data_IF_652431247304
#
_entry.id   IF_652431247304
#
_cell.length_a   1.000
_cell.length_b   1.000
_cell.length_c   1.000
_cell.angle_alpha   90.00
_cell.angle_beta   90.00
_cell.angle_gamma   90.00
#
_symmetry.space_group_name_H-M   'P 1'
#
loop_
_entity.id
_entity.type
_entity.pdbx_description
1 polymer ?
#
# COMPACT_ATOMS: atom_id res chain seq x y z
N UNK A 1 -43.80 -31.21 7.75
CA UNK A 1 -43.60 -31.16 8.91
C UNK A 1 -41.97 -31.53 9.22
N UNK A 2 -41.41 -30.86 9.69
CA UNK A 2 -40.22 -31.25 10.40
C UNK A 2 -38.95 -31.12 9.45
N UNK A 3 -37.34 -30.20 9.91
CA UNK A 3 -35.99 -30.28 9.72
C UNK A 3 -35.81 -30.85 11.01
N UNK A 4 -34.07 -30.44 11.08
CA UNK A 4 -32.91 -31.21 10.26
C UNK A 4 -31.84 -31.65 10.64
N UNK A 5 -30.93 -32.24 10.62
CA UNK A 5 -29.47 -32.66 11.36
C UNK A 5 -28.43 -33.26 9.64
N UNK A 6 -27.49 -33.51 9.79
CA UNK A 6 -26.80 -32.17 9.95
C UNK A 6 -24.83 -32.20 8.97
N UNK A 7 -25.11 -30.87 8.57
CA UNK A 7 -23.96 -30.66 7.51
C UNK A 7 -22.68 -30.88 8.13
N UNK A 8 -22.22 -32.16 7.84
CA UNK A 8 -20.26 -32.37 7.94
C UNK A 8 -20.23 -32.08 6.85
N UNK A 9 -19.19 -30.78 6.47
CA UNK A 9 -18.37 -30.48 5.66
C UNK A 9 -17.03 -31.29 6.41
N UNK A 10 -16.91 -32.40 5.87
CA UNK A 10 -15.59 -32.91 5.38
C UNK A 10 -15.06 -31.97 4.43
N UNK A 11 -14.40 -31.12 5.25
CA UNK A 11 -13.02 -30.45 4.10
C UNK A 11 -12.30 -30.96 3.39
N UNK A 12 -12.13 -30.94 2.29
CA UNK A 12 -10.88 -31.85 1.26
C UNK A 12 -9.78 -30.92 2.05
N UNK A 13 -8.92 -31.67 2.80
CA UNK A 13 -7.79 -31.59 2.83
C UNK A 13 -6.92 -31.41 1.51
N UNK A 14 -6.71 -30.36 0.93
CA UNK A 14 -5.89 -30.77 -0.52
C UNK A 14 -6.31 -28.56 -1.12
N UNK A 15 -4.76 -28.49 0.04
CA UNK A 15 -4.52 -27.26 -0.59
C UNK A 15 -4.52 -26.08 0.50
N UNK A 16 -3.78 -25.99 1.64
CA UNK A 16 -3.68 -24.81 2.60
C UNK A 16 -3.11 -23.66 2.00
N UNK A 17 -3.71 -22.53 2.20
CA UNK A 17 -3.96 -21.42 1.94
C UNK A 17 -2.34 -21.05 1.13
N UNK A 18 -2.43 -20.66 0.42
CA UNK A 18 -0.62 -20.68 -0.47
C UNK A 18 -0.47 -19.36 0.00
N UNK A 19 -1.20 -18.45 0.55
CA UNK A 19 -0.61 -17.35 1.14
C UNK A 19 0.06 -17.21 2.25
N UNK A 20 -0.18 -18.25 3.31
CA UNK A 20 -0.10 -18.53 4.73
C UNK A 20 1.67 -19.08 4.55
N UNK A 21 2.32 -19.27 3.08
CA UNK A 21 3.41 -19.48 3.49
C UNK A 21 4.19 -17.87 3.63
N UNK A 22 3.72 -16.83 3.41
CA UNK A 22 4.30 -15.67 3.27
C UNK A 22 4.79 -15.38 5.33
N UNK A 23 3.61 -15.95 5.97
CA UNK A 23 3.87 -15.91 7.22
C UNK A 23 5.51 -15.31 8.03
N UNK A 24 6.44 -16.00 7.46
CA UNK A 24 7.97 -16.65 7.69
C UNK A 24 8.64 -15.55 7.13
N UNK A 25 8.34 -14.95 5.76
CA UNK A 25 8.82 -14.07 5.42
C UNK A 25 8.55 -12.58 5.76
N UNK A 26 7.44 -11.97 6.27
CA UNK A 26 6.47 -11.26 7.03
C UNK A 26 7.24 -11.11 8.76
N UNK A 27 7.59 -11.84 8.83
CA UNK A 27 8.33 -12.27 10.41
C UNK A 27 9.66 -11.76 10.21
N UNK A 28 10.21 -12.34 8.75
CA UNK A 28 11.20 -11.98 8.95
C UNK A 28 11.75 -10.31 8.40
N UNK A 29 11.15 -10.03 7.75
CA UNK A 29 11.35 -8.27 7.35
C UNK A 29 10.77 -7.38 8.18
N UNK A 30 9.85 -7.83 9.48
CA UNK A 30 9.55 -7.16 10.21
C UNK A 30 10.49 -7.14 11.37
N UNK A 31 11.23 -8.14 12.27
CA UNK A 31 12.54 -8.49 12.63
C UNK A 31 13.37 -7.88 12.04
N UNK A 32 14.25 -7.21 10.95
CA UNK A 32 14.82 -6.40 10.05
C UNK A 32 14.15 -5.02 10.52
N UNK A 33 13.09 -4.92 11.35
CA UNK A 33 12.69 -3.26 11.18
C UNK A 33 11.97 -2.90 9.67
N UNK A 34 11.83 -3.55 8.92
CA UNK A 34 10.99 -3.49 7.97
C UNK A 34 9.37 -3.81 8.21
N UNK A 35 8.61 -1.73 7.86
CA UNK A 35 7.27 -2.16 8.07
C UNK A 35 6.17 -3.27 6.82
N UNK A 36 5.57 -3.89 7.23
CA UNK A 36 4.73 -4.52 5.82
C UNK A 36 3.25 -4.08 6.34
N UNK A 37 3.09 -3.46 5.32
CA UNK A 37 1.25 -2.92 4.94
C UNK A 37 0.95 -3.91 4.20
N UNK A 38 -0.34 -4.37 4.48
CA UNK A 38 -1.33 -4.12 3.22
C UNK A 38 -1.99 -3.64 2.65
N UNK A 39 -1.66 -3.45 1.33
CA UNK A 39 -2.49 -2.61 0.22
C UNK A 39 -3.70 -2.81 -0.42
N UNK A 40 -4.60 -2.31 0.14
CA UNK A 40 -6.12 -2.77 -0.36
C UNK A 40 -6.19 -2.47 -2.01
N UNK A 41 -6.58 -3.17 -2.93
CA UNK A 41 -7.12 -3.24 -4.11
C UNK A 41 -8.26 -3.46 -4.33
N UNK A 42 -8.88 -2.64 -5.40
CA UNK A 42 -9.76 -2.78 -5.61
C UNK A 42 -9.98 -3.40 -7.35
N UNK A 43 -10.44 -4.48 -7.48
CA UNK A 43 -11.01 -5.18 -8.52
C UNK A 43 -11.82 -4.49 -9.22
N UNK A 44 -11.12 -3.86 -10.75
CA UNK A 44 -12.55 -2.88 -11.78
C UNK A 44 -12.88 -3.72 -12.15
N UNK A 45 -13.09 -4.98 -12.28
CA UNK A 45 -13.96 -5.70 -13.20
C UNK A 45 -14.62 -6.27 -12.61
N UNK A 46 -15.15 -6.15 -11.03
CA UNK A 46 -16.40 -6.39 -9.68
C UNK A 46 -17.20 -5.41 -9.84
N UNK A 47 -17.45 -4.50 -10.75
CA UNK A 47 -18.04 -2.96 -10.48
C UNK A 47 -19.42 -3.13 -11.07
N UNK A 48 -19.93 -4.47 -11.23
CA UNK A 48 -20.97 -4.61 -12.01
C UNK A 48 -21.68 -5.90 -11.20
N UNK A 49 -21.45 -6.94 -10.35
CA UNK A 49 -21.95 -8.16 -9.72
C UNK A 49 -21.43 -8.51 -7.91
N UNK A 50 -20.89 -7.32 -7.40
CA UNK A 50 -20.91 -7.83 -5.92
C UNK A 50 -20.99 -6.22 -5.52
N UNK A 51 -22.08 -5.60 -5.48
CA UNK A 51 -22.66 -4.65 -4.95
C UNK A 51 -23.24 -4.73 -3.53
N UNK A 52 -23.09 -5.99 -2.57
CA UNK A 52 -23.29 -6.26 -1.24
C UNK A 52 -22.49 -6.24 -0.70
N UNK A 53 -20.89 -5.49 -0.90
CA UNK A 53 -19.88 -5.07 -0.08
C UNK A 53 -20.18 -4.48 0.14
N UNK A 54 -20.74 -3.00 -0.32
CA UNK A 54 -21.00 -1.72 -0.09
C UNK A 54 -22.17 -1.49 0.39
N UNK A 55 -23.42 -2.14 -0.21
CA UNK A 55 -24.36 -1.99 0.03
C UNK A 55 -25.19 -1.81 1.44
N UNK A 56 -24.65 -2.78 2.42
CA UNK A 56 -24.48 -2.63 4.13
C UNK A 56 -24.38 -1.04 4.73
N UNK A 57 -25.67 -0.76 4.82
CA UNK A 57 -24.86 0.65 6.05
C UNK A 57 -23.66 0.12 6.79
N UNK A 58 -23.30 -0.99 7.67
CA UNK A 58 -21.87 -1.59 8.45
C UNK A 58 -20.72 -1.54 7.26
N UNK A 59 -20.65 -1.88 6.13
CA UNK A 59 -19.80 -2.16 5.15
C UNK A 59 -18.44 -1.44 5.47
N UNK A 60 -18.67 -0.33 6.26
CA UNK A 60 -16.79 -0.10 6.28
C UNK A 60 -17.11 -0.85 8.03
N UNK A 61 -17.54 -0.64 8.93
CA UNK A 61 -17.33 -1.37 10.55
C UNK A 61 -16.90 -2.65 10.17
N UNK A 62 -17.60 -3.42 9.58
CA UNK A 62 -17.14 -4.93 8.85
C UNK A 62 -16.20 -5.19 8.38
N UNK A 63 -15.62 -4.02 7.41
CA UNK A 63 -14.46 -4.17 6.52
C UNK A 63 -13.12 -3.78 7.64
N UNK A 64 -13.25 -2.89 8.78
CA UNK A 64 -12.14 -2.99 9.82
C UNK A 64 -12.21 -3.84 11.06
N UNK A 65 -13.17 -4.70 11.05
CA UNK A 65 -13.23 -5.66 11.90
C UNK A 65 -12.58 -6.86 11.43
N UNK A 66 -12.80 -7.05 9.91
CA UNK A 66 -12.23 -8.10 9.46
C UNK A 66 -10.94 -7.73 9.00
N UNK A 67 -9.92 -6.61 8.29
CA UNK A 67 -8.38 -6.38 9.08
C UNK A 67 -8.09 -6.60 9.88
N UNK A 68 -8.65 -6.14 11.03
CA UNK A 68 -8.40 -5.64 12.27
C UNK A 68 -7.97 -7.33 12.86
N UNK A 69 -8.77 -8.42 12.77
CA UNK A 69 -8.79 -9.73 13.15
C UNK A 69 -7.91 -10.69 12.54
N UNK A 70 -8.08 -10.30 10.87
CA UNK A 70 -7.72 -11.54 9.76
C UNK A 70 -6.09 -10.83 9.36
N UNK A 71 -5.35 -10.12 9.89
CA UNK A 71 -4.36 -9.24 9.33
C UNK A 71 -3.72 -8.67 10.13
N UNK A 72 -4.15 -7.79 11.37
CA UNK A 72 -3.38 -6.71 12.44
C UNK A 72 -3.14 -8.17 13.75
N UNK A 73 -3.67 -8.67 14.12
CA UNK A 73 -4.24 -9.31 15.45
C UNK A 73 -3.02 -10.61 15.58
N UNK A 74 -2.71 -10.95 15.02
CA UNK A 74 -1.50 -12.34 15.24
C UNK A 74 -2.40 -13.85 15.49
N UNK A 75 -3.45 -13.69 14.97
CA UNK A 75 -4.31 -14.76 14.78
C UNK A 75 -4.54 -15.37 13.61
N UNK A 76 -4.45 -16.81 13.27
CA UNK A 76 -4.63 -17.30 11.88
C UNK A 76 -5.74 -16.26 10.80
N UNK A 77 -4.80 -16.35 9.69
CA UNK A 77 -5.83 -15.55 8.71
C UNK A 77 -5.18 -16.05 7.17
N UNK A 78 -5.05 -15.31 6.46
CA UNK A 78 -5.21 -15.31 5.07
C UNK A 78 -3.48 -15.10 4.46
N UNK A 79 -2.73 -14.54 5.59
CA UNK A 79 -1.13 -14.77 5.36
C UNK A 79 -0.52 -15.86 6.73
N UNK A 80 -1.58 -16.32 7.26
CA UNK A 80 -0.70 -17.45 8.64
C UNK A 80 -1.21 -16.21 9.58
N UNK A 81 -0.53 -16.81 11.09
CA UNK A 81 -0.26 -15.75 12.24
C UNK A 81 0.28 -15.04 12.22
N UNK A 82 -0.31 -13.56 11.49
CA UNK A 82 0.66 -12.28 11.20
C UNK A 82 -0.01 -11.31 12.21
N UNK A 83 0.73 -10.22 12.29
CA UNK A 83 0.40 -8.91 12.83
C UNK A 83 1.12 -7.55 12.01
N UNK A 84 0.17 -7.32 10.81
CA UNK A 84 0.97 -6.58 9.53
C UNK A 84 0.84 -5.45 10.68
N UNK A 85 2.19 -4.31 10.02
CA UNK A 85 2.06 -2.47 10.56
C UNK A 85 1.25 -1.74 10.68
N UNK A 86 0.46 -2.54 8.97
CA UNK A 86 -0.49 -1.32 8.47
C UNK A 86 -1.47 -1.66 7.49
N UNK A 87 -2.41 -1.06 7.38
CA UNK A 87 -3.08 -0.94 6.14
C UNK A 87 -2.84 0.21 5.25
N UNK A 88 -2.66 -0.49 3.62
CA UNK A 88 -2.43 0.90 2.97
C UNK A 88 -3.92 1.27 2.05
N UNK A 89 -4.24 2.46 1.76
CA UNK A 89 -5.20 2.73 0.99
C UNK A 89 -5.21 3.29 0.19
N UNK A 90 -5.88 2.31 -1.21
CA UNK A 90 -5.62 3.40 -2.87
C UNK A 90 -6.20 4.58 -2.92
N UNK A 91 -5.78 4.99 -4.34
CA UNK A 91 -6.81 5.75 -4.71
C UNK A 91 -8.07 5.85 -5.36
N UNK A 92 -8.85 5.46 -4.92
CA UNK A 92 -10.30 5.00 -5.03
C UNK A 92 -11.49 5.79 -4.60
N UNK A 93 -12.63 6.21 -5.34
CA UNK A 93 -13.51 7.24 -4.68
C UNK A 93 -14.32 5.97 -3.69
N UNK A 94 -14.91 6.99 -2.60
CA UNK A 94 -16.04 6.32 -1.75
C UNK A 94 -16.96 5.28 -2.68
N UNK A 95 -17.54 4.82 -1.58
CA UNK A 95 -19.12 3.61 -2.51
C UNK A 95 -20.22 4.12 -2.01
N UNK A 96 -21.07 3.90 -2.09
CA UNK A 96 -22.89 4.25 -1.11
C UNK A 96 -22.68 3.88 0.09
N UNK A 97 -21.98 2.85 0.72
CA UNK A 97 -21.90 3.08 2.03
C UNK A 97 -20.65 2.27 2.76
N UNK A 98 -19.57 2.24 2.27
CA UNK A 98 -18.50 2.21 2.00
C UNK A 98 -17.21 3.59 1.85
N UNK A 99 -17.39 4.00 2.95
CA UNK A 99 -16.65 5.33 2.90
C UNK A 99 -15.24 4.90 3.83
N UNK A 100 -14.14 5.67 3.21
CA UNK A 100 -12.66 5.28 3.32
C UNK A 100 -12.39 5.44 5.03
N UNK A 101 -13.07 6.93 5.03
CA UNK A 101 -12.40 7.48 6.52
C UNK A 101 -13.17 7.35 7.50
N UNK A 102 -14.78 6.10 7.11
CA UNK A 102 -15.21 5.31 8.56
C UNK A 102 -14.38 4.24 8.44
N UNK A 103 -13.80 3.28 7.77
CA UNK A 103 -12.81 2.46 7.88
C UNK A 103 -11.35 2.76 9.01
N UNK A 104 -11.09 3.97 8.48
CA UNK A 104 -9.46 4.67 9.05
C UNK A 104 -10.24 5.14 10.89
N UNK A 105 -11.27 5.49 10.53
CA UNK A 105 -11.71 5.88 12.01
C UNK A 105 -11.86 4.33 13.00
N UNK A 106 -12.76 3.48 12.12
CA UNK A 106 -12.98 2.17 12.97
C UNK A 106 -11.62 1.24 13.29
N UNK A 107 -10.63 1.51 12.39
CA UNK A 107 -9.54 0.49 12.65
C UNK A 107 -8.59 1.54 14.26
N UNK A 108 -8.69 2.81 13.81
CA UNK A 108 -8.30 3.51 14.31
C UNK A 108 -8.90 3.70 16.39
N UNK A 109 -10.46 3.35 16.25
CA UNK A 109 -11.10 3.04 17.52
C UNK A 109 -10.52 1.75 18.36
N UNK A 110 -9.51 1.07 17.35
CA UNK A 110 -9.09 -0.05 17.88
C UNK A 110 -8.29 -0.48 19.38
N UNK A 111 -8.77 -1.50 19.85
CA UNK A 111 -8.18 -1.59 21.49
C UNK A 111 -7.06 -2.10 21.68
N UNK A 112 -6.57 -2.79 20.51
CA UNK A 112 -5.14 -2.88 20.01
C UNK A 112 -3.82 -2.25 20.96
N UNK A 113 -3.05 -2.86 21.50
CA UNK A 113 -1.97 -1.73 22.18
C UNK A 113 -0.82 -1.65 21.38
N UNK A 114 -0.83 -2.35 20.53
CA UNK A 114 0.09 -2.06 19.23
C UNK A 114 -0.44 -0.90 18.39
N UNK A 115 0.62 0.14 18.16
CA UNK A 115 0.09 0.96 16.84
C UNK A 115 -0.15 -0.05 15.53
N UNK A 116 -0.95 0.48 14.92
CA UNK A 116 -1.37 0.13 13.49
C UNK A 116 -1.04 1.56 12.83
N UNK A 117 0.00 1.36 11.68
CA UNK A 117 0.10 2.39 10.78
C UNK A 117 -1.10 2.20 9.69
N UNK A 118 -1.39 3.50 9.51
CA UNK A 118 -2.28 4.16 7.76
C UNK A 118 -1.88 4.81 7.13
N UNK A 119 -1.65 4.14 5.99
CA UNK A 119 -1.44 5.45 4.77
C UNK A 119 -2.54 5.46 3.59
N UNK A 120 -2.08 6.12 2.44
CA UNK A 120 -2.84 6.41 1.38
C UNK A 120 -1.64 6.46 0.24
N UNK A 121 -2.27 6.12 -0.81
CA UNK A 121 -1.30 6.59 -2.02
C UNK A 121 -2.30 7.41 -3.15
N UNK A 122 -2.57 8.48 -2.51
CA UNK A 122 -3.45 9.13 -3.76
C UNK A 122 -3.30 9.64 -4.86
N UNK A 123 -4.17 9.19 -5.49
CA UNK A 123 -3.48 10.11 -7.33
C UNK A 123 -3.61 11.45 -7.42
N UNK A 124 -2.56 11.76 -8.01
CA UNK A 124 -2.69 13.68 -8.44
C UNK A 124 -3.44 13.79 -9.35
N UNK A 125 -4.57 14.34 -9.50
CA UNK A 125 -5.41 14.90 -10.32
C UNK A 125 -4.76 15.83 -11.71
N UNK A 126 -5.07 14.36 -12.66
CA UNK A 126 -4.20 15.23 -13.98
C UNK A 126 -4.86 16.65 -14.67
N UNK A 127 -5.80 17.35 -14.23
CA UNK A 127 -6.92 17.72 -15.14
C UNK A 127 -6.93 19.82 -14.47
N UNK A 128 -6.04 19.25 -13.14
CA UNK A 128 -5.94 20.86 -12.36
C UNK A 128 -4.86 21.41 -11.81
N UNK A 129 -3.42 20.34 -12.16
CA UNK A 129 -2.27 20.83 -12.19
C UNK A 129 -1.74 19.41 -11.62
N UNK A 130 -0.86 18.94 -13.18
CA UNK A 130 0.25 17.69 -13.15
C UNK A 130 1.30 17.67 -11.85
N UNK A 131 0.97 17.42 -10.53
CA UNK A 131 2.04 17.22 -9.66
C UNK A 131 3.84 16.08 -10.20
N UNK A 132 3.50 15.30 -11.50
CA UNK A 132 4.33 14.66 -12.44
C UNK A 132 5.24 15.68 -12.30
N UNK A 133 6.31 15.33 -11.95
CA UNK A 133 7.57 15.34 -12.36
C UNK A 133 8.25 15.96 -13.68
N UNK A 134 8.58 17.10 -14.36
CA UNK A 134 8.78 17.01 -16.11
C UNK A 134 10.22 17.44 -16.03
N UNK A 135 10.87 16.81 -17.01
CA UNK A 135 12.87 17.16 -16.83
C UNK A 135 12.48 19.03 -17.39
N UNK A 136 13.66 19.01 -16.39
CA UNK A 136 13.78 20.65 -16.83
C UNK A 136 12.94 21.87 -16.14
N UNK A 137 11.68 21.09 -15.58
CA UNK A 137 10.60 22.19 -14.96
C UNK A 137 9.90 21.51 -14.09
N UNK A 138 10.29 21.13 -13.03
CA UNK A 138 9.42 20.84 -11.61
C UNK A 138 8.90 21.36 -11.09
N UNK A 139 8.58 22.46 -11.38
CA UNK A 139 7.05 23.53 -11.00
C UNK A 139 5.65 22.69 -10.38
N UNK A 140 5.64 22.27 -11.59
CA UNK A 140 4.08 21.76 -10.83
C UNK A 140 4.28 20.67 -9.98
N UNK A 141 5.35 19.86 -9.41
CA UNK A 141 5.51 19.00 -8.45
C UNK A 141 5.45 19.60 -7.42
N UNK A 142 7.11 20.71 -7.75
CA UNK A 142 7.03 22.00 -6.04
C UNK A 142 5.35 22.75 -5.74
N UNK A 143 4.88 22.76 -6.58
CA UNK A 143 3.28 23.78 -5.97
C UNK A 143 2.29 22.59 -5.64
N UNK A 144 2.48 21.48 -6.03
CA UNK A 144 1.79 20.25 -5.10
C UNK A 144 2.19 19.71 -3.83
N UNK A 145 3.45 19.51 -3.62
CA UNK A 145 3.93 19.20 -2.80
C UNK A 145 3.87 20.52 -1.38
N UNK A 146 3.77 21.59 -2.02
CA UNK A 146 3.63 22.65 -1.24
C UNK A 146 1.82 22.27 -0.74
N UNK A 147 1.19 22.16 -1.34
CA UNK A 147 -0.16 22.07 -1.04
C UNK A 147 -0.09 20.82 -0.02
N UNK A 148 0.13 19.86 -0.13
CA UNK A 148 -0.04 18.46 0.46
C UNK A 148 0.59 18.65 1.69
N UNK A 149 1.84 18.95 1.42
CA UNK A 149 2.61 19.37 2.91
C UNK A 149 1.87 19.95 3.86
N UNK A 150 0.87 21.13 3.62
CA UNK A 150 0.32 22.52 4.52
C UNK A 150 -0.79 22.02 4.63
N UNK A 151 -1.58 21.16 3.82
CA UNK A 151 -3.25 20.79 4.60
C UNK A 151 -3.09 19.26 5.14
N UNK A 152 -2.04 18.36 5.16
CA UNK A 152 -1.42 17.30 5.84
C UNK A 152 -0.33 17.19 7.18
N UNK A 153 -0.15 18.27 7.75
CA UNK A 153 0.78 18.80 8.76
C UNK A 153 1.04 17.52 9.89
N UNK A 154 0.62 16.58 9.59
CA UNK A 154 0.33 15.77 11.01
C UNK A 154 0.85 14.17 10.52
N UNK A 155 0.92 14.32 9.11
CA UNK A 155 0.97 12.84 8.82
C UNK A 155 2.38 12.99 7.88
N UNK A 156 3.58 12.11 7.25
CA UNK A 156 4.21 11.91 6.67
C UNK A 156 3.90 11.53 5.24
N UNK A 157 4.44 12.60 4.26
CA UNK A 157 3.78 13.00 2.84
C UNK A 157 5.33 12.16 1.95
N UNK A 158 5.19 11.48 1.58
CA UNK A 158 6.31 10.54 0.79
C UNK A 158 6.28 11.04 -0.42
N UNK A 159 7.23 11.44 -1.24
CA UNK A 159 7.44 11.69 -2.46
C UNK A 159 7.62 9.98 -3.43
N UNK A 160 6.88 9.78 -3.96
CA UNK A 160 6.62 8.82 -4.98
C UNK A 160 7.11 8.58 -6.44
N UNK A 161 8.31 8.40 -6.13
CA UNK A 161 9.44 8.28 -7.24
C UNK A 161 9.21 6.94 -8.03
N UNK A 162 9.32 6.87 -9.57
CA UNK A 162 9.56 5.76 -10.63
C UNK A 162 10.86 5.25 -10.72
N UNK A 163 10.64 3.93 -10.44
CA UNK A 163 12.23 3.47 -10.94
C UNK A 163 12.56 3.39 -12.42
N UNK A 164 11.65 3.77 -12.95
CA UNK A 164 12.15 3.36 -15.02
C UNK A 164 11.67 4.82 -15.36
N UNK A 165 12.17 5.01 -16.80
CA UNK A 165 12.06 6.22 -17.59
C UNK A 165 10.98 6.35 -18.84
N UNK A 166 10.78 5.16 -18.53
CA UNK A 166 9.30 4.65 -19.58
C UNK A 166 8.46 5.14 -18.92
N UNK A 167 8.41 5.64 -17.71
CA UNK A 167 6.79 6.27 -16.81
C UNK A 167 6.83 7.34 -16.72
N UNK A 168 6.27 8.14 -17.11
CA UNK A 168 5.74 9.51 -16.83
C UNK A 168 6.14 9.73 -15.70
N UNK A 169 6.87 10.84 -14.81
CA UNK A 169 7.08 11.35 -13.49
C UNK A 169 8.59 10.82 -13.35
N UNK A 170 9.62 9.82 -13.91
CA UNK A 170 11.13 9.73 -14.12
C UNK A 170 11.58 10.85 -13.39
N UNK A 171 12.90 10.91 -12.27
CA UNK A 171 13.51 12.06 -12.16
C UNK A 171 14.93 10.77 -12.54
N UNK A 172 15.51 11.98 -13.12
CA UNK A 172 16.91 11.05 -13.50
C UNK A 172 17.69 11.34 -11.93
N UNK A 173 18.68 10.70 -11.61
CA UNK A 173 19.13 10.74 -9.90
C UNK A 173 20.31 11.78 -10.12
N UNK A 174 20.55 12.66 -10.63
CA UNK A 174 20.80 14.27 -10.72
C UNK A 174 19.58 14.94 -10.60
N UNK A 175 19.11 15.12 -11.07
CA UNK A 175 17.96 15.83 -10.95
C UNK A 175 17.39 15.71 -9.44
N UNK A 176 17.02 14.61 -9.64
CA UNK A 176 16.45 14.10 -7.87
C UNK A 176 17.27 14.54 -6.55
N UNK A 177 18.44 14.41 -6.94
CA UNK A 177 19.51 15.07 -5.58
C UNK A 177 19.78 16.47 -5.79
N UNK A 178 19.58 16.57 -7.06
CA UNK A 178 20.42 18.59 -7.09
C UNK A 178 19.35 19.30 -7.17
N UNK A 179 18.07 18.94 -8.10
CA UNK A 179 17.01 19.91 -8.49
C UNK A 179 15.66 19.83 -7.11
N UNK A 180 15.06 18.26 -6.85
CA UNK A 180 14.02 18.29 -5.75
C UNK A 180 14.18 17.91 -4.61
N UNK A 181 15.51 17.15 -4.33
CA UNK A 181 15.75 16.49 -2.79
C UNK A 181 16.11 18.05 -2.25
N UNK A 182 16.62 19.30 -2.37
CA UNK A 182 16.60 20.45 -1.37
C UNK A 182 15.33 20.83 -1.07
N UNK A 183 14.67 20.89 -2.11
CA UNK A 183 13.05 21.77 -1.86
C UNK A 183 12.24 20.65 -1.53
N UNK A 184 12.07 19.36 -1.47
CA UNK A 184 10.74 19.01 -1.24
C UNK A 184 11.65 18.39 0.82
N UNK A 185 12.68 18.51 1.10
CA UNK A 185 12.96 18.08 2.59
C UNK A 185 13.24 19.77 3.38
N UNK A 186 12.48 20.64 3.10
CA UNK A 186 12.36 21.70 3.81
C UNK A 186 10.93 21.79 4.30
N UNK A 187 10.40 21.20 4.40
CA UNK A 187 9.03 20.26 4.25
C UNK A 187 9.02 19.47 5.71
N UNK A 188 8.81 19.38 6.82
CA UNK A 188 8.71 19.05 8.06
C UNK A 188 8.50 18.06 8.35
N UNK A 189 7.91 17.56 7.56
CA UNK A 189 6.76 15.95 7.35
C UNK A 189 7.20 15.35 6.10
N UNK A 190 8.44 15.38 5.26
CA UNK A 190 8.73 14.98 4.13
C UNK A 190 9.49 13.41 4.15
N UNK A 191 8.95 12.69 3.46
CA UNK A 191 9.77 11.39 3.55
C UNK A 191 9.13 10.67 1.92
N UNK A 192 10.12 9.75 1.76
CA UNK A 192 10.88 8.80 0.46
C UNK A 192 9.79 7.71 0.10
N UNK A 193 9.10 7.20 -1.01
CA UNK A 193 8.74 6.05 -1.08
C UNK A 193 8.72 5.84 -2.99
N UNK A 194 9.37 4.33 -2.72
CA UNK A 194 10.06 4.20 -4.23
C UNK A 194 8.73 2.82 -4.97
N UNK A 195 8.44 3.75 -5.99
CA UNK A 195 7.35 3.03 -6.75
C UNK A 195 7.74 2.32 -7.74
N UNK A 196 7.57 0.87 -7.92
CA UNK A 196 7.69 -0.54 -8.95
C UNK A 196 9.94 -0.70 -9.28
N UNK A 197 9.39 -2.16 -10.02
CA UNK A 197 10.68 -2.98 -10.12
C UNK A 197 11.58 -3.21 -8.82
N UNK A 198 11.88 -4.16 -8.10
CA UNK A 198 12.58 -4.77 -7.09
C UNK A 198 13.83 -4.03 -7.60
N UNK A 199 14.83 -4.62 -8.70
CA UNK A 199 16.10 -4.45 -9.00
C UNK A 199 16.54 -3.49 -9.12
N UNK A 200 15.75 -2.36 -9.83
CA UNK A 200 16.36 -1.05 -10.02
C UNK A 200 16.60 -0.03 -8.26
N UNK A 201 15.06 -0.55 -7.80
CA UNK A 201 14.55 -0.22 -6.28
C UNK A 201 16.04 -0.71 -5.51
N UNK A 202 16.52 -1.67 -5.39
CA UNK A 202 17.90 -1.92 -4.76
C UNK A 202 18.99 -1.14 -4.82
N UNK A 203 19.02 -0.57 -5.90
CA UNK A 203 20.27 -0.29 -6.35
C UNK A 203 20.68 1.90 -5.73
N UNK A 204 19.20 1.90 -6.43
CA UNK A 204 18.89 3.69 -6.14
C UNK A 204 18.55 3.54 -4.29
N UNK A 205 18.44 2.58 -3.71
CA UNK A 205 17.76 2.50 -2.16
C UNK A 205 19.03 2.21 -1.49
N UNK A 206 20.21 1.39 -1.79
CA UNK A 206 21.06 1.03 -1.35
C UNK A 206 22.55 2.93 -1.22
N UNK A 207 22.16 3.38 -2.56
CA UNK A 207 22.85 4.87 -2.74
C UNK A 207 22.14 5.76 -1.48
N UNK A 208 21.11 6.30 -1.74
CA UNK A 208 20.27 6.98 -0.98
C UNK A 208 20.45 6.63 0.65
N UNK A 209 20.49 4.93 1.17
CA UNK A 209 20.72 4.72 2.94
C UNK A 209 21.98 5.46 2.85
N UNK A 210 23.36 4.99 2.21
CA UNK A 210 24.74 5.59 2.09
C UNK A 210 24.35 6.86 2.46
N UNK A 211 23.82 7.62 2.17
CA UNK A 211 23.66 9.12 2.11
C UNK A 211 22.72 9.54 3.50
N UNK A 212 22.53 8.50 4.36
CA UNK A 212 22.00 8.63 5.22
C UNK A 212 20.27 8.85 5.25
N UNK A 213 19.51 8.43 3.78
CA UNK A 213 18.13 8.87 3.42
C UNK A 213 17.28 7.42 3.91
N UNK A 214 16.44 7.77 4.85
CA UNK A 214 15.05 6.58 4.94
C UNK A 214 14.14 6.22 3.94
N UNK A 215 14.35 5.06 3.21
CA UNK A 215 13.13 4.97 2.07
C UNK A 215 12.32 3.86 2.29
N UNK A 216 10.62 3.85 2.33
CA UNK A 216 9.97 3.28 1.86
C UNK A 216 9.68 2.15 0.39
N UNK A 217 9.72 1.14 0.39
CA UNK A 217 9.24 0.48 -0.86
C UNK A 217 7.69 0.23 -1.01
N UNK A 218 6.75 0.41 -2.05
CA UNK A 218 5.23 -0.18 -1.89
C UNK A 218 5.84 -1.16 -3.54
N UNK A 219 5.47 -2.16 -3.12
CA UNK A 219 5.70 -3.10 -4.15
C UNK A 219 4.31 -3.10 -4.66
N UNK A 220 3.95 -2.39 -6.39
CA UNK A 220 2.78 -2.50 -6.63
C UNK A 220 2.55 -3.71 -7.70
N UNK A 221 3.52 -4.83 -7.85
CA UNK A 221 3.38 -5.84 -8.76
C UNK A 221 2.05 -6.42 -8.93
N UNK A 222 1.02 -6.01 -8.30
CA UNK A 222 -0.55 -6.19 -8.90
C UNK A 222 -0.85 -5.43 -9.65
N UNK A 223 -0.18 -4.77 -10.74
CA UNK A 223 -0.91 -3.88 -11.16
C UNK A 223 -0.89 -3.72 -12.54
N UNK A 224 0.02 -5.21 -13.02
CA UNK A 224 0.20 -5.38 -14.65
C UNK A 224 -0.87 -6.27 -14.98
N UNK A 225 -2.18 -6.00 -15.22
CA UNK A 225 -3.31 -6.60 -16.07
C UNK A 225 -2.56 -7.20 -17.35
N UNK A 226 -1.15 -8.03 -17.66
CA UNK A 226 -0.48 -8.08 -19.26
C UNK A 226 -0.61 -9.85 -19.12
N UNK A 227 -2.05 -9.93 -20.16
CA UNK A 227 -2.64 -11.18 -20.11
C UNK A 227 -1.47 -11.76 -21.60
N UNK A 228 -0.27 -12.05 -20.91
CA UNK A 228 0.90 -12.52 -21.96
C UNK A 228 2.38 -13.05 -21.35
N UNK A 229 2.23 -13.12 -19.71
CA UNK A 229 3.30 -13.20 -19.61
C UNK A 229 2.87 -14.98 -18.49
N UNK A 230 2.80 -16.39 -19.24
CA UNK A 230 3.26 -16.97 -18.48
C UNK A 230 4.56 -17.15 -17.82
N UNK A 231 4.76 -16.71 -16.08
CA UNK A 231 5.60 -16.88 -15.40
C UNK A 231 5.21 -17.38 -14.18
N UNK A 232 5.31 -18.47 -13.50
CA UNK A 232 4.77 -19.09 -12.07
C UNK A 232 5.78 -18.58 -11.07
N UNK A 233 4.98 -17.33 -10.25
CA UNK A 233 6.00 -17.32 -9.01
C UNK A 233 6.60 -15.90 -9.49
N UNK A 234 6.05 -14.82 -8.72
CA UNK A 234 7.21 -13.40 -8.83
C UNK A 234 6.97 -14.06 -7.53
N UNK A 235 8.56 -13.74 -6.91
CA UNK A 235 8.55 -14.14 -5.02
C UNK A 235 8.60 -13.01 -4.58
N UNK A 236 7.68 -12.32 -3.36
CA UNK A 236 8.08 -11.23 -2.25
C UNK A 236 9.18 -10.82 -2.01
N UNK A 237 10.58 -10.50 -2.55
CA UNK A 237 11.80 -10.39 -1.89
C UNK A 237 11.63 -8.86 -1.61
N UNK A 238 11.68 -9.09 -0.18
CA UNK A 238 11.82 -7.83 0.67
C UNK A 238 13.95 -8.25 0.21
N UNK A 239 14.22 -7.39 -0.33
CA UNK A 239 15.65 -6.94 -0.50
C UNK A 239 16.48 -5.89 0.96
N UNK A 240 17.32 -6.75 1.98
CA UNK A 240 17.83 -5.54 2.78
C UNK A 240 18.72 -5.24 1.86
N UNK A 241 19.52 -4.05 2.58
CA UNK A 241 20.60 -3.53 2.52
C UNK A 241 20.38 -2.57 3.69
#
# INVERSE_FOLDING_TARGET
MAKPQGSTWEAIVGAGNLCSILESEITYCQTQKVKVFLSLGIDRTLSTTNSNLTASPDAAENLANYLLENFLSGKSGPLGNVSLDGIDFPAVSDGENLHWDEVVTAINASTTARKIYLSAAPICFFYQNPCIYTPGNPSNLFNEWNIWTKNVPNSLIFLGVVATKEIAGYIDYFELIDDVLPIVRQSSNYDMMFKDSVDVCVKVMTALHRMGYTVCVQDLSLYQSDASMNDPLVPVRCSLS
#
